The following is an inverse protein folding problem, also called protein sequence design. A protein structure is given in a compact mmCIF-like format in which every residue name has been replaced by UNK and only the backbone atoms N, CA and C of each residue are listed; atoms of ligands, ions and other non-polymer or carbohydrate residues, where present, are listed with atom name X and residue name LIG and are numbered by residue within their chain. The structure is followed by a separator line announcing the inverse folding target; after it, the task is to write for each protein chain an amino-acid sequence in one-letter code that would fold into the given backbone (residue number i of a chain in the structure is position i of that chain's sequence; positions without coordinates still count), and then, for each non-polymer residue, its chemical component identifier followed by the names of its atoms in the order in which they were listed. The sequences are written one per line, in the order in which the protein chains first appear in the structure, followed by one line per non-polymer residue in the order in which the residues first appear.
data_IF_934666788912
#
_entry.id   IF_934666788912
#
_cell.length_a   1.000
_cell.length_b   1.000
_cell.length_c   1.000
_cell.angle_alpha   90.00
_cell.angle_beta   90.00
_cell.angle_gamma   90.00
#
_symmetry.space_group_name_H-M   'P 1'
#
loop_
_entity.id
_entity.type
_entity.pdbx_description
1 polymer ?
#
# COMPACT_ATOMS: atom_id res chain seq x y z
N UNK A 1 -15.23 -8.35 -8.01
CA UNK A 1 -13.87 -8.54 -7.63
C UNK A 1 -13.21 -7.15 -7.61
N UNK A 2 -13.41 -6.05 -6.70
CA UNK A 2 -12.03 -5.40 -6.84
C UNK A 2 -11.17 -5.00 -6.23
N UNK A 3 -10.45 -4.85 -7.23
CA UNK A 3 -8.93 -4.66 -6.89
C UNK A 3 -8.24 -3.63 -5.96
N UNK A 4 -7.13 -3.65 -5.27
CA UNK A 4 -6.61 -2.71 -4.73
C UNK A 4 -6.56 -1.43 -5.83
N UNK A 5 -6.38 0.08 -5.25
CA UNK A 5 -5.86 0.99 -6.68
C UNK A 5 -4.30 0.58 -6.64
N UNK A 6 -4.02 0.37 -8.12
CA UNK A 6 -2.88 0.45 -8.72
C UNK A 6 -2.15 1.76 -8.79
N UNK A 7 -0.81 1.51 -7.94
CA UNK A 7 0.12 2.91 -7.74
C UNK A 7 0.88 3.14 -8.20
N UNK A 8 1.26 3.94 -8.43
CA UNK A 8 2.62 4.36 -9.30
C UNK A 8 3.92 2.91 -9.07
N UNK A 9 4.20 3.09 -7.78
CA UNK A 9 5.40 2.05 -7.40
C UNK A 9 4.83 0.51 -7.66
N UNK A 10 3.66 0.45 -7.93
CA UNK A 10 3.15 -0.95 -8.35
C UNK A 10 3.67 -1.32 -9.83
N UNK A 11 3.51 -0.44 -10.96
CA UNK A 11 4.12 -0.03 -12.08
C UNK A 11 5.46 0.05 -12.53
N UNK A 12 6.09 0.34 -11.51
CA UNK A 12 7.41 0.50 -11.18
C UNK A 12 8.46 -0.58 -10.89
N UNK A 13 7.41 -1.27 -10.49
CA UNK A 13 7.73 -2.62 -9.99
C UNK A 13 7.72 -3.59 -11.07
N UNK A 14 6.95 -3.32 -11.54
CA UNK A 14 6.50 -4.32 -12.72
C UNK A 14 7.57 -4.08 -14.06
N UNK A 15 7.79 -2.37 -14.32
CA UNK A 15 9.06 -2.13 -15.16
C UNK A 15 10.49 -2.77 -15.12
N UNK A 16 10.45 -2.88 -13.48
CA UNK A 16 12.07 -2.90 -13.13
C UNK A 16 11.85 -4.52 -13.19
N UNK A 17 11.28 -5.33 -13.25
CA UNK A 17 10.83 -7.04 -12.93
C UNK A 17 11.09 -7.22 -14.27
N UNK A 18 10.46 -6.40 -15.77
CA UNK A 18 10.73 -6.75 -16.76
C UNK A 18 12.17 -6.55 -17.44
N UNK A 19 12.98 -5.25 -16.84
CA UNK A 19 14.26 -5.06 -17.46
C UNK A 19 14.76 -5.89 -16.71
N UNK A 20 14.73 -6.36 -15.70
CA UNK A 20 15.63 -7.50 -14.82
C UNK A 20 15.71 -9.22 -15.73
N UNK A 21 14.70 -8.78 -16.18
CA UNK A 21 14.32 -10.40 -17.06
C UNK A 21 14.82 -10.68 -18.20
N UNK A 22 14.56 -9.29 -18.93
CA UNK A 22 15.15 -8.68 -20.20
C UNK A 22 16.88 -9.00 -20.08
N UNK A 23 17.71 -8.35 -19.09
CA UNK A 23 18.61 -8.26 -19.21
C UNK A 23 19.43 -9.70 -18.87
N UNK A 24 18.79 -10.25 -17.91
CA UNK A 24 18.64 -11.79 -18.13
C UNK A 24 19.02 -12.68 -19.04
N UNK A 25 17.62 -12.37 -19.96
CA UNK A 25 17.77 -13.32 -21.06
C UNK A 25 18.98 -12.48 -21.96
N UNK A 26 18.98 -11.11 -22.29
CA UNK A 26 20.43 -10.86 -23.15
C UNK A 26 21.74 -11.68 -23.02
N UNK A 27 22.04 -12.01 -21.49
CA UNK A 27 23.44 -12.62 -20.95
C UNK A 27 23.13 -14.64 -21.49
N UNK A 28 21.89 -14.62 -21.33
CA UNK A 28 21.73 -16.16 -21.41
C UNK A 28 21.94 -16.71 -22.37
N UNK A 29 23.02 -17.85 -23.07
CA UNK A 29 23.34 -18.49 -24.57
C UNK A 29 22.32 -19.57 -24.08
N UNK A 30 22.20 -19.71 -23.11
CA UNK A 30 21.54 -21.71 -23.74
C UNK A 30 20.08 -21.32 -23.98
N UNK A 31 19.63 -21.86 -24.69
CA UNK A 31 18.59 -21.76 -25.35
C UNK A 31 17.11 -22.16 -24.46
N UNK A 32 17.45 -23.06 -23.85
CA UNK A 32 16.31 -23.33 -23.03
C UNK A 32 15.41 -22.59 -21.73
N UNK A 33 16.61 -22.05 -21.30
CA UNK A 33 16.69 -21.00 -20.46
C UNK A 33 16.05 -19.34 -21.40
N UNK A 34 16.55 -19.32 -22.44
CA UNK A 34 16.11 -18.21 -22.77
C UNK A 34 14.52 -18.29 -23.48
N UNK A 35 14.14 -19.13 -23.61
CA UNK A 35 12.60 -19.49 -24.07
C UNK A 35 11.63 -19.57 -22.70
N UNK A 36 12.04 -19.65 -21.62
CA UNK A 36 11.55 -19.52 -20.61
C UNK A 36 11.74 -18.12 -20.21
N UNK A 37 12.54 -17.40 -20.09
CA UNK A 37 12.94 -15.71 -19.82
C UNK A 37 11.57 -14.99 -20.87
N UNK A 38 11.72 -15.56 -22.45
CA UNK A 38 10.92 -15.02 -22.96
C UNK A 38 9.35 -15.17 -22.89
N UNK A 39 9.30 -16.10 -22.82
CA UNK A 39 7.70 -16.37 -21.91
C UNK A 39 7.89 -15.39 -20.46
N UNK A 40 8.46 -15.18 -20.10
CA UNK A 40 8.16 -14.62 -18.50
C UNK A 40 8.15 -12.48 -18.71
N UNK A 41 8.89 -12.34 -20.09
CA UNK A 41 8.97 -11.25 -20.57
C UNK A 41 7.34 -10.91 -20.95
N UNK A 42 7.15 -11.52 -21.86
CA UNK A 42 5.50 -11.86 -22.07
C UNK A 42 4.74 -11.58 -21.05
N UNK A 43 4.60 -12.67 -19.92
CA UNK A 43 3.38 -12.63 -18.62
C UNK A 43 4.05 -11.26 -17.98
N UNK A 44 5.05 -10.62 -17.70
CA UNK A 44 4.78 -9.22 -17.35
C UNK A 44 4.50 -8.17 -18.25
N UNK A 45 4.65 -8.58 -19.76
CA UNK A 45 3.87 -7.02 -20.46
C UNK A 45 2.29 -7.37 -20.30
N UNK A 46 1.87 -8.70 -20.15
CA UNK A 46 0.54 -8.91 -20.40
C UNK A 46 0.34 -8.44 -18.85
N UNK A 47 0.59 -8.38 -17.73
CA UNK A 47 0.42 -8.15 -16.34
C UNK A 47 0.73 -6.65 -16.58
N UNK A 48 1.47 -5.78 -16.68
CA UNK A 48 1.32 -4.61 -16.82
C UNK A 48 0.29 -3.93 -17.80
N UNK A 49 0.06 -4.08 -19.11
CA UNK A 49 -1.02 -4.14 -19.90
C UNK A 49 -2.13 -4.15 -19.14
N UNK A 50 -2.76 -5.29 -18.33
CA UNK A 50 -3.74 -5.09 -17.60
C UNK A 50 -4.28 -4.38 -16.51
N UNK A 51 -2.98 -3.61 -15.66
CA UNK A 51 -2.91 -3.14 -14.66
C UNK A 51 -2.88 -1.26 -15.52
N UNK A 52 -2.64 -1.27 -16.31
CA UNK A 52 -2.94 0.07 -17.31
C UNK A 52 -4.03 -0.03 -17.85
N UNK A 53 -4.71 -0.67 -17.99
CA UNK A 53 -6.32 -0.92 -18.67
C UNK A 53 -7.13 -0.71 -17.65
N UNK A 54 -6.75 -1.62 -16.87
CA UNK A 54 -7.38 -1.59 -15.13
C UNK A 54 -7.89 -0.32 -14.24
N UNK A 55 -6.52 0.61 -14.47
CA UNK A 55 -6.51 1.63 -13.04
C UNK A 55 -6.03 3.05 -14.42
N UNK A 56 -5.83 3.20 -15.32
CA UNK A 56 -5.60 4.12 -16.36
C UNK A 56 -6.35 4.72 -17.22
N UNK A 57 -7.47 5.05 -17.07
CA UNK A 57 -8.40 5.47 -18.44
C UNK A 57 -7.44 6.59 -18.97
N UNK A 58 -6.87 7.39 -18.95
CA UNK A 58 -5.80 8.22 -19.54
C UNK A 58 -5.34 7.25 -21.05
N UNK A 59 -5.52 7.32 -21.86
CA UNK A 59 -4.38 7.07 -22.95
C UNK A 59 -3.19 7.72 -23.42
N UNK A 60 -3.53 9.24 -23.10
CA UNK A 60 -1.77 9.66 -23.21
C UNK A 60 -1.03 9.01 -21.84
N UNK A 61 -1.53 8.79 -20.88
CA UNK A 61 -0.85 8.66 -19.30
C UNK A 61 -0.20 6.76 -19.80
N UNK A 62 -1.14 6.08 -20.31
CA UNK A 62 -0.79 4.84 -20.79
C UNK A 62 -0.14 4.63 -22.06
N UNK A 63 0.19 5.32 -22.61
CA UNK A 63 1.28 5.28 -23.75
C UNK A 63 2.82 5.83 -23.30
N UNK A 64 2.64 6.80 -22.11
CA UNK A 64 4.08 7.49 -21.43
C UNK A 64 4.61 6.58 -20.29
N UNK A 65 3.53 5.54 -19.88
CA UNK A 65 3.85 4.55 -19.11
C UNK A 65 4.51 3.29 -19.74
N UNK A 66 3.72 2.91 -21.65
CA UNK A 66 4.58 2.09 -22.40
C UNK A 66 6.00 2.49 -22.98
N UNK A 67 6.13 3.64 -22.84
CA UNK A 67 7.26 5.02 -23.46
C UNK A 67 8.71 4.56 -22.36
N UNK A 68 7.87 4.45 -21.06
CA UNK A 68 9.01 4.31 -19.89
C UNK A 68 9.51 2.75 -19.77
N UNK A 69 8.49 1.43 -20.12
CA UNK A 69 8.87 -0.07 -20.26
C UNK A 69 9.36 -0.28 -21.50
N UNK A 70 9.60 0.23 -22.56
CA UNK A 70 10.28 -0.41 -23.96
C UNK A 70 11.35 0.29 -23.92
N UNK A 71 11.39 2.13 -24.27
CA UNK A 71 12.33 3.21 -24.69
C UNK A 71 12.91 4.27 -23.23
N UNK A 72 12.81 3.50 -22.60
CA UNK A 72 13.43 4.14 -20.99
C UNK A 72 13.39 5.54 -20.56
N UNK A 73 11.56 5.77 -21.05
CA UNK A 73 11.83 7.13 -20.91
C UNK A 73 11.38 7.57 -19.46
N UNK A 74 10.88 8.78 -19.31
CA UNK A 74 10.92 9.22 -18.05
C UNK A 74 9.63 8.52 -17.46
N UNK A 75 9.81 8.42 -16.48
CA UNK A 75 8.60 7.53 -15.18
C UNK A 75 7.13 8.58 -15.02
N UNK A 76 6.30 8.29 -15.62
CA UNK A 76 5.06 9.18 -14.99
C UNK A 76 5.06 9.56 -13.52
N UNK A 77 4.56 10.76 -13.35
CA UNK A 77 4.18 10.84 -11.93
C UNK A 77 2.78 10.34 -11.24
N UNK A 78 2.13 9.98 -12.30
CA UNK A 78 0.58 9.39 -12.27
C UNK A 78 0.51 7.43 -12.52
N UNK A 79 -0.31 7.14 -12.27
CA UNK A 79 -1.01 6.99 -10.94
C UNK A 79 -0.11 7.58 -9.18
N UNK A 80 -1.45 8.21 -9.03
CA UNK A 80 -0.29 8.57 -7.12
C UNK A 80 0.18 7.43 -6.69
N UNK A 81 1.44 7.70 -6.15
CA UNK A 81 1.17 6.48 -5.18
C UNK A 81 0.08 6.64 -3.83
N UNK A 82 0.00 4.79 -3.80
CA UNK A 82 -1.02 4.46 -2.58
C UNK A 82 -0.03 5.39 -0.97
N UNK A 83 -0.98 6.51 -0.64
CA UNK A 83 -0.22 6.60 0.43
C UNK A 83 -0.97 5.83 1.50
N UNK A 84 0.53 5.77 1.96
CA UNK A 84 0.25 4.87 3.17
C UNK A 84 -1.03 5.02 4.06
N UNK A 85 -2.11 4.91 4.55
CA UNK A 85 -2.72 5.04 5.87
C UNK A 85 -2.04 4.71 7.05
N UNK A 86 -1.56 6.04 7.64
CA UNK A 86 -0.75 5.60 9.08
C UNK A 86 -1.86 5.81 9.86
N UNK A 87 -2.87 6.39 10.34
CA UNK A 87 -3.99 6.90 10.80
C UNK A 87 -5.23 7.02 10.61
N UNK A 88 -5.95 6.48 11.03
CA UNK A 88 -7.76 7.05 10.99
C UNK A 88 -8.31 6.70 12.54
N UNK A 89 -9.26 8.02 12.82
CA UNK A 89 -9.48 7.85 14.27
C UNK A 89 -11.05 8.75 13.80
N UNK A 90 -11.80 8.69 14.85
CA UNK A 90 -12.73 9.67 15.47
C UNK A 90 -12.67 9.73 16.47
N UNK A 91 -12.92 11.25 16.65
CA UNK A 91 -13.39 12.08 18.00
C UNK A 91 -14.78 12.01 18.66
N UNK A 92 -14.74 12.30 20.19
CA UNK A 92 -15.93 12.27 20.82
C UNK A 92 -17.23 13.21 20.12
N UNK A 93 -16.57 14.29 19.61
CA UNK A 93 -17.92 14.70 18.68
C UNK A 93 -18.19 14.34 17.42
N UNK A 94 -17.12 13.06 16.76
CA UNK A 94 -18.03 12.77 15.65
C UNK A 94 -17.11 13.32 14.51
N UNK A 95 -16.25 13.97 14.49
CA UNK A 95 -15.73 14.30 13.25
C UNK A 95 -14.46 12.92 12.83
N UNK A 96 -13.61 13.03 11.70
CA UNK A 96 -12.87 11.88 11.23
C UNK A 96 -10.88 12.27 11.21
N UNK A 97 -10.46 11.82 11.60
CA UNK A 97 -8.85 12.39 11.17
C UNK A 97 -8.87 11.55 10.72
N UNK A 98 -7.94 11.23 9.06
CA UNK A 98 -7.26 10.64 8.84
C UNK A 98 -5.67 11.14 8.15
N UNK A 99 -5.05 10.48 8.72
CA UNK A 99 -3.68 10.42 8.52
C UNK A 99 -3.04 9.35 7.35
N UNK A 100 -2.24 10.23 6.40
CA UNK A 100 -1.40 9.46 5.36
C UNK A 100 0.06 9.71 5.21
N UNK A 101 0.67 8.89 4.88
CA UNK A 101 1.91 9.52 4.56
C UNK A 101 2.73 9.85 3.03
N UNK A 102 2.72 11.08 2.75
CA UNK A 102 2.85 12.13 1.63
C UNK A 102 4.49 12.43 1.41
N UNK A 103 4.74 13.00 0.15
CA UNK A 103 5.85 13.44 0.42
C UNK A 103 6.50 14.90 1.21
N UNK A 104 6.99 14.56 1.95
CA UNK A 104 7.59 15.52 2.94
C UNK A 104 7.09 15.68 4.33
N UNK A 105 6.40 14.61 4.21
CA UNK A 105 5.75 14.12 5.87
C UNK A 105 4.44 13.46 5.83
N UNK A 106 3.81 13.78 7.03
CA UNK A 106 2.78 13.12 7.71
C UNK A 106 1.58 14.10 7.06
N UNK A 107 0.66 14.21 6.22
CA UNK A 107 -0.65 14.85 6.22
C UNK A 107 -1.86 14.25 6.62
N UNK A 108 -2.49 15.13 7.50
CA UNK A 108 -3.68 15.00 8.52
C UNK A 108 -4.24 15.68 7.58
N UNK A 109 -5.70 15.36 7.70
CA UNK A 109 -6.68 15.76 7.07
C UNK A 109 -7.72 15.26 8.17
N UNK A 110 -8.68 16.34 8.60
CA UNK A 110 -9.99 16.76 8.99
C UNK A 110 -11.34 16.72 8.59
N UNK A 111 -12.64 15.11 8.50
CA UNK A 111 -13.38 15.76 7.76
C UNK A 111 -12.90 16.23 6.18
N UNK A 112 -12.11 15.39 5.26
CA UNK A 112 -11.83 16.01 3.76
C UNK A 112 -10.89 16.60 3.77
N UNK A 113 -10.26 17.83 4.76
CA UNK A 113 -9.72 18.84 4.81
C UNK A 113 -8.14 18.79 5.49
N UNK A 114 -7.19 19.30 4.59
CA UNK A 114 -5.79 18.90 4.99
C UNK A 114 -5.67 19.82 6.23
N UNK A 115 -5.47 19.69 7.80
CA UNK A 115 -5.15 20.86 8.94
C UNK A 115 -3.76 20.53 8.98
N UNK A 116 -3.28 19.35 8.73
CA UNK A 116 -1.88 19.30 9.54
C UNK A 116 -0.97 18.67 8.52
N UNK A 117 0.92 18.93 9.00
CA UNK A 117 1.77 18.58 7.72
C UNK A 117 3.03 18.00 8.63
N UNK A 118 2.90 17.19 9.09
CA UNK A 118 3.99 16.68 10.13
C UNK A 118 5.34 15.91 10.15
N UNK A 119 6.22 15.80 10.41
CA UNK A 119 7.01 15.07 10.37
C UNK A 119 6.91 13.29 11.15
N UNK A 120 6.06 13.04 11.80
CA UNK A 120 5.63 11.80 12.70
C UNK A 120 4.46 11.68 13.32
N UNK A 121 3.57 11.26 13.84
CA UNK A 121 2.48 11.06 14.15
C UNK A 121 3.09 10.92 15.91
N UNK A 122 2.62 12.05 16.56
CA UNK A 122 2.51 12.47 18.10
C UNK A 122 1.04 11.90 19.04
N UNK A 123 1.32 10.06 18.72
CA UNK A 123 0.16 8.92 19.19
C UNK A 123 0.63 9.03 20.46
N UNK A 124 1.29 9.43 20.90
CA UNK A 124 1.54 9.33 22.87
C UNK A 124 0.85 10.01 23.53
N UNK A 125 -0.51 10.14 23.70
CA UNK A 125 -1.62 10.97 24.26
C UNK A 125 -2.01 9.68 25.18
N UNK A 126 -1.82 8.40 25.14
CA UNK A 126 -2.33 7.68 25.91
C UNK A 126 -1.28 6.65 26.12
N UNK A 127 -1.26 5.18 27.32
CA UNK A 127 -0.50 4.82 27.52
C UNK A 127 -0.99 3.18 26.18
N UNK A 128 -1.60 3.46 25.21
CA UNK A 128 -1.99 2.65 24.52
C UNK A 128 -1.53 3.06 22.68
N UNK A 129 -0.96 3.85 22.51
CA UNK A 129 -0.44 4.94 21.16
C UNK A 129 -2.22 4.72 20.13
N UNK A 130 -2.88 5.12 20.90
CA UNK A 130 -4.25 5.42 19.80
C UNK A 130 -4.74 6.16 20.24
N UNK A 131 -4.24 7.93 20.71
CA UNK A 131 -4.88 9.14 20.09
C UNK A 131 -3.78 9.59 19.90
N UNK A 132 -4.92 10.37 18.58
CA UNK A 132 -4.04 11.36 17.78
C UNK A 132 -4.59 12.64 18.11
N UNK A 133 -3.37 13.66 18.89
CA UNK A 133 -4.00 15.09 19.08
C UNK A 133 -3.57 16.02 17.53
N UNK A 134 -4.39 17.18 16.99
CA UNK A 134 -4.87 18.02 16.26
C UNK A 134 -5.14 18.75 16.48
N UNK A 135 -3.64 20.18 16.95
CA UNK A 135 -3.97 21.32 16.92
C UNK A 135 -5.18 21.46 18.68
N UNK A 136 -5.71 22.64 18.86
CA UNK A 136 -6.91 22.09 20.26
C UNK A 136 -7.99 21.64 19.74
N UNK A 137 -8.11 20.69 19.05
CA UNK A 137 -9.18 19.36 18.77
C UNK A 137 -9.20 18.74 19.79
N UNK A 138 -10.54 17.84 20.05
CA UNK A 138 -10.73 16.66 20.80
C UNK A 138 -9.89 15.43 20.24
N UNK A 139 -9.05 15.07 21.32
CA UNK A 139 -8.53 13.75 20.52
C UNK A 139 -9.42 12.73 19.89
N UNK A 140 -8.67 12.41 18.52
CA UNK A 140 -9.08 11.49 17.66
C UNK A 140 -8.65 10.07 18.68
N UNK A 141 -9.76 8.96 18.70
CA UNK A 141 -9.23 7.23 18.76
C UNK A 141 -9.41 6.91 17.09
N UNK A 142 -8.12 6.00 17.83
CA UNK A 142 -7.86 4.73 16.15
C UNK A 142 -8.82 4.31 15.87
N UNK A 143 -9.35 3.59 14.73
CA UNK A 143 -10.20 2.79 14.66
C UNK A 143 -9.45 2.35 13.37
N UNK A 144 -10.26 0.83 13.06
CA UNK A 144 -10.34 0.26 11.96
C UNK A 144 -11.58 -0.06 11.24
N UNK A 145 -11.28 0.09 9.85
CA UNK A 145 -12.24 -0.18 9.40
C UNK A 145 -12.20 -1.63 8.41
N UNK A 146 -12.08 -2.65 8.79
CA UNK A 146 -12.29 -3.86 8.14
C UNK A 146 -13.01 -5.27 9.14
N UNK A 147 -13.45 -6.31 8.25
CA UNK A 147 -13.72 -7.56 9.15
C UNK A 147 -13.03 -7.74 10.32
N UNK A 148 -13.77 -8.51 11.34
CA UNK A 148 -13.20 -8.68 12.60
C UNK A 148 -12.24 -10.13 12.09
N UNK A 149 -12.86 -10.76 11.54
CA UNK A 149 -12.14 -11.68 11.03
C UNK A 149 -10.74 -11.39 10.23
N UNK A 150 -10.68 -10.88 9.90
CA UNK A 150 -9.15 -9.77 8.96
C UNK A 150 -8.55 -9.80 9.88
N UNK A 151 -8.87 -9.08 11.06
CA UNK A 151 -7.84 -8.84 12.36
C UNK A 151 -8.13 -9.86 13.11
N UNK A 152 -8.31 -10.38 13.40
CA UNK A 152 -8.42 -11.94 13.57
C UNK A 152 -7.23 -12.91 13.07
N UNK A 153 -7.49 -12.81 12.11
CA UNK A 153 -5.95 -13.56 10.90
C UNK A 153 -4.67 -12.96 10.85
N UNK A 154 -4.90 -11.61 11.08
CA UNK A 154 -3.54 -10.77 11.17
C UNK A 154 -2.53 -11.41 12.25
N UNK A 155 -3.87 -11.02 13.85
CA UNK A 155 -3.02 -11.29 14.94
C UNK A 155 -2.55 -12.71 14.77
N UNK A 156 -3.47 -13.85 14.88
CA UNK A 156 -3.01 -15.08 14.83
C UNK A 156 -1.79 -15.38 14.42
N UNK A 157 -1.75 -15.16 12.60
CA UNK A 157 -0.63 -14.95 12.06
C UNK A 157 1.07 -13.91 12.36
N UNK A 158 0.79 -12.94 13.35
CA UNK A 158 1.64 -12.29 14.12
C UNK A 158 2.33 -13.09 15.84
N UNK A 159 1.64 -13.79 15.86
CA UNK A 159 1.91 -14.12 17.22
C UNK A 159 2.13 -15.95 16.96
N UNK A 160 2.11 -16.51 15.45
CA UNK A 160 1.94 -17.67 15.23
C UNK A 160 2.71 -17.30 13.63
N UNK A 161 3.45 -16.93 13.32
CA UNK A 161 4.14 -16.81 11.49
C UNK A 161 4.27 -18.23 10.97
N UNK A 162 3.87 -19.30 11.63
CA UNK A 162 3.98 -20.71 10.98
C UNK A 162 3.02 -21.27 10.85
N UNK A 163 1.42 -20.40 11.13
CA UNK A 163 0.19 -20.56 10.35
C UNK A 163 -0.11 -19.82 9.11
N UNK A 164 -0.98 -20.21 8.71
CA UNK A 164 -1.97 -19.57 7.55
C UNK A 164 -2.11 -18.23 7.29
N UNK A 165 -1.07 -17.80 6.19
CA UNK A 165 -1.03 -16.19 6.45
C UNK A 165 -2.58 -15.05 6.20
N UNK A 166 -2.63 -14.59 6.30
CA UNK A 166 -4.21 -14.04 6.54
C UNK A 166 -4.53 -13.26 5.31
N UNK A 167 -3.66 -13.81 3.84
CA UNK A 167 -3.83 -13.28 2.52
C UNK A 167 -4.94 -13.06 1.59
N UNK A 168 -5.66 -13.73 2.42
CA UNK A 168 -7.29 -14.00 2.04
C UNK A 168 -8.23 -12.56 1.85
N UNK A 169 -7.20 -11.96 3.01
CA UNK A 169 -7.63 -10.14 3.44
C UNK A 169 -6.45 -9.37 3.04
N UNK A 170 -5.91 -9.73 2.30
CA UNK A 170 -4.91 -8.80 1.69
C UNK A 170 -5.03 -7.42 1.13
N UNK A 171 -6.05 -7.38 0.72
CA UNK A 171 -6.72 -6.26 0.10
C UNK A 171 -7.22 -5.24 1.27
N UNK A 172 -7.67 -5.67 2.27
CA UNK A 172 -8.58 -5.18 3.04
C UNK A 172 -7.22 -4.76 4.17
N UNK A 173 -6.50 -5.09 4.40
CA UNK A 173 -5.26 -5.30 5.38
C UNK A 173 -4.56 -4.17 4.90
N UNK A 174 -4.37 -3.98 2.97
CA UNK A 174 -3.66 -2.90 2.92
C UNK A 174 -4.07 -1.49 3.02
N UNK A 175 -5.53 -1.85 2.72
CA UNK A 175 -6.38 -0.85 2.33
C UNK A 175 -6.49 -0.11 3.29
N UNK A 176 -6.43 -0.52 4.85
CA UNK A 176 -6.26 0.03 5.93
C UNK A 176 -5.00 0.04 6.74
N UNK A 177 -3.79 0.14 5.90
CA UNK A 177 -2.54 0.60 5.94
C UNK A 177 -1.60 -0.76 7.05
N UNK A 178 -2.37 -1.56 7.25
CA UNK A 178 -1.79 -2.69 8.22
C UNK A 178 -0.55 -3.43 8.25
N UNK A 179 -0.69 -3.69 6.73
CA UNK A 179 1.04 -4.25 6.27
C UNK A 179 1.09 -3.29 4.22
N UNK A 180 1.79 -3.40 4.49
CA UNK A 180 2.25 -2.61 2.89
C UNK A 180 2.38 -3.75 1.66
N UNK A 181 2.86 -3.16 0.84
CA UNK A 181 2.81 -3.75 -0.54
C UNK A 181 3.36 -4.94 -0.79
N UNK A 182 4.49 -5.39 0.19
CA UNK A 182 5.39 -6.16 0.14
C UNK A 182 4.65 -7.28 1.43
N UNK A 183 3.37 -7.11 1.97
CA UNK A 183 2.98 -7.46 3.45
C UNK A 183 3.81 -7.76 4.43
N UNK A 184 4.24 -6.63 4.32
CA UNK A 184 4.92 -6.52 6.26
C UNK A 184 4.21 -5.37 6.79
N UNK A 185 4.28 -5.87 8.53
CA UNK A 185 3.55 -5.14 9.28
C UNK A 185 3.37 -3.87 9.13
N UNK A 186 3.04 -2.99 8.87
CA UNK A 186 3.46 -1.85 9.46
C UNK A 186 2.92 -1.16 11.24
N UNK A 187 3.40 0.09 11.40
CA UNK A 187 2.89 0.63 12.60
C UNK A 187 1.80 0.52 13.09
N UNK A 188 0.97 0.87 11.94
CA UNK A 188 -0.62 0.96 12.06
C UNK A 188 -1.16 -0.40 12.23
N UNK A 189 -0.45 -1.18 11.78
CA UNK A 189 -0.56 -2.97 11.82
C UNK A 189 -0.42 -3.49 13.33
N UNK A 190 0.84 -2.67 13.50
CA UNK A 190 1.27 -3.48 14.81
C UNK A 190 0.58 -2.42 15.97
N UNK A 191 -0.10 -2.05 15.75
CA UNK A 191 -1.04 -1.09 16.85
C UNK A 191 -2.43 -1.72 16.75
N UNK A 192 -2.82 -1.71 15.65
CA UNK A 192 -3.99 -2.71 15.41
C UNK A 192 -3.74 -4.02 16.06
N UNK A 193 -3.25 -5.13 16.14
CA UNK A 193 -3.08 -6.20 17.10
C UNK A 193 -2.71 -6.04 18.04
N UNK A 194 -1.99 -4.78 18.97
CA UNK A 194 -2.19 -4.42 20.18
C UNK A 194 -3.32 -4.40 20.45
N UNK A 195 -4.12 -3.35 19.86
CA UNK A 195 -5.58 -3.23 20.52
C UNK A 195 -6.35 -4.39 20.73
N UNK A 196 -6.09 -5.24 19.68
CA UNK A 196 -7.01 -6.07 19.87
C UNK A 196 -6.93 -7.62 20.49
N UNK A 197 -5.55 -7.06 21.44
CA UNK A 197 -5.02 -7.97 22.56
C UNK A 197 -5.89 -7.51 23.73
N UNK A 198 -6.29 -6.50 23.81
CA UNK A 198 -6.49 -5.77 24.87
C UNK A 198 -8.03 -5.61 24.80
N UNK A 199 -9.02 -6.17 24.24
CA UNK A 199 -10.33 -6.32 24.34
C UNK A 199 -10.86 -7.75 24.63
N UNK A 200 -10.17 -9.34 24.48
CA UNK A 200 -10.24 -10.02 24.59
C UNK A 200 -9.73 -10.70 25.63
#
# INVERSE_FOLDING_TARGET
MIKPPLSRDDLLALVHEHNHVHNEHRRTTAESVRRKLDARVLEIEDRFERALAEAIPDEALRRAWRDHLHRRGPAPDEPPPVSPLVFRGRSEVGSEAIARERAGGIHIEVDGAVYDRRRGLDLAADPAGTELRVGTLPPFRERFELPAEALDALRAWVERPDTEPPWRWARELVAEGLVDGHFALTDRGRRAVALARRAA
#
